data_IF_323495043909
#
_entry.id   IF_323495043909
#
_cell.length_a   1.000
_cell.length_b   1.000
_cell.length_c   1.000
_cell.angle_alpha   90.00
_cell.angle_beta   90.00
_cell.angle_gamma   90.00
#
_symmetry.space_group_name_H-M   'P 1'
#
loop_
_entity.id
_entity.type
_entity.pdbx_description
1 polymer ?
#
# COMPACT_ATOMS: atom_id res chain seq x y z
N UNK A 1 -21.67 -12.17 28.58
CA UNK A 1 -20.41 -11.62 28.18
C UNK A 1 -20.32 -11.45 26.99
N UNK A 2 -19.89 -10.41 26.02
CA UNK A 2 -19.89 -10.05 24.66
C UNK A 2 -18.41 -11.32 24.58
N UNK A 3 -18.39 -12.13 23.33
CA UNK A 3 -17.06 -12.52 23.04
C UNK A 3 -16.33 -11.34 22.83
N UNK A 4 -14.79 -11.58 22.62
CA UNK A 4 -13.44 -10.99 22.20
C UNK A 4 -13.97 -10.28 21.00
N UNK A 5 -14.18 -9.11 20.35
CA UNK A 5 -13.93 -8.88 19.04
C UNK A 5 -12.64 -9.55 18.06
N UNK A 6 -12.71 -10.25 16.95
CA UNK A 6 -11.83 -10.95 16.25
C UNK A 6 -10.69 -10.11 16.11
N UNK A 7 -9.47 -10.75 16.03
CA UNK A 7 -8.40 -9.62 15.98
C UNK A 7 -8.27 -8.84 14.49
N UNK A 8 -8.56 -9.58 13.17
CA UNK A 8 -9.15 -8.91 12.39
C UNK A 8 -9.95 -7.35 11.83
N UNK A 9 -10.94 -7.87 12.64
CA UNK A 9 -11.92 -6.74 12.75
C UNK A 9 -11.22 -5.28 13.82
N UNK A 10 -10.39 -5.89 14.51
CA UNK A 10 -9.96 -4.38 15.56
C UNK A 10 -8.66 -4.01 14.26
N UNK A 11 -8.33 -4.75 13.49
CA UNK A 11 -7.07 -4.26 12.61
C UNK A 11 -7.53 -3.36 11.56
N UNK A 12 -8.64 -4.13 10.98
CA UNK A 12 -9.41 -3.15 9.78
C UNK A 12 -10.46 -2.16 10.19
N UNK A 13 -11.21 -1.92 11.60
CA UNK A 13 -10.88 -0.45 12.28
C UNK A 13 -9.67 0.36 12.81
N UNK A 14 -8.59 0.14 13.00
CA UNK A 14 -7.96 0.49 13.35
C UNK A 14 -7.25 0.85 11.69
N UNK A 15 -7.28 0.25 10.51
CA UNK A 15 -7.19 0.58 9.38
C UNK A 15 -8.20 2.02 8.92
N UNK A 16 -10.07 1.40 8.84
CA UNK A 16 -10.32 2.65 8.60
C UNK A 16 -10.21 4.22 9.50
N UNK A 17 -9.73 4.14 10.69
CA UNK A 17 -9.54 4.84 11.24
C UNK A 17 -8.35 6.15 10.29
N UNK A 18 -7.54 5.53 10.16
CA UNK A 18 -6.46 5.85 9.06
C UNK A 18 -6.66 6.60 8.39
N UNK A 19 -7.75 5.94 7.77
CA UNK A 19 -7.98 6.45 6.01
C UNK A 19 -9.19 7.55 6.41
N UNK A 20 -9.72 7.60 7.46
CA UNK A 20 -11.07 8.75 7.91
C UNK A 20 -9.83 9.30 8.20
N UNK A 21 -8.69 9.51 9.12
CA UNK A 21 -7.79 10.65 9.34
C UNK A 21 -6.79 11.24 8.23
N UNK A 22 -6.44 10.31 7.28
CA UNK A 22 -6.26 10.68 5.74
C UNK A 22 -6.97 11.60 5.26
N UNK A 23 -8.04 10.97 5.39
CA UNK A 23 -9.35 11.70 4.65
C UNK A 23 -9.46 13.36 5.19
N UNK A 24 -9.59 13.38 6.33
CA UNK A 24 -10.07 14.50 6.86
C UNK A 24 -9.03 15.19 7.06
N UNK A 25 -7.38 15.41 6.42
CA UNK A 25 -6.16 15.27 7.02
C UNK A 25 -5.65 15.62 8.11
N UNK A 26 -6.41 14.84 8.89
CA UNK A 26 -5.92 15.25 10.53
C UNK A 26 -4.28 14.54 10.54
N UNK A 27 -3.73 15.02 11.61
CA UNK A 27 -2.52 14.76 11.93
C UNK A 27 -2.49 13.20 12.60
N UNK A 28 -2.11 12.41 12.02
CA UNK A 28 -2.16 10.91 12.80
C UNK A 28 -1.13 10.59 13.55
N UNK A 29 -1.18 10.68 14.76
CA UNK A 29 -0.20 10.41 15.77
C UNK A 29 0.48 9.08 15.24
N UNK A 30 1.90 9.20 15.10
CA UNK A 30 2.72 8.17 14.74
C UNK A 30 3.31 7.36 16.13
N UNK A 31 2.53 6.12 16.27
CA UNK A 31 3.09 5.93 18.01
C UNK A 31 4.34 5.33 17.59
N UNK A 32 5.09 5.10 18.49
CA UNK A 32 6.67 4.07 18.82
C UNK A 32 6.42 2.36 18.23
N UNK A 33 7.03 1.86 17.65
CA UNK A 33 7.17 0.89 16.87
C UNK A 33 6.90 -0.30 18.29
N UNK A 34 5.68 -0.76 17.92
CA UNK A 34 5.34 -1.88 18.96
C UNK A 34 6.29 -3.47 18.70
N UNK A 35 7.17 -3.30 18.05
CA UNK A 35 8.36 -4.81 18.02
C UNK A 35 7.76 -6.04 17.62
N UNK A 36 6.25 -5.84 16.89
CA UNK A 36 6.10 -7.81 17.00
C UNK A 36 6.04 -7.98 15.91
N UNK A 37 6.09 -6.61 14.60
CA UNK A 37 6.54 -6.92 13.24
C UNK A 37 7.73 -6.74 12.86
N UNK A 38 7.75 -8.07 12.20
CA UNK A 38 9.62 -8.22 11.12
C UNK A 38 9.70 -7.61 9.80
N UNK A 39 10.89 -7.42 9.41
CA UNK A 39 10.94 -7.06 7.93
C UNK A 39 10.34 -7.87 7.21
N UNK A 40 10.59 -8.94 7.41
CA UNK A 40 9.93 -10.52 6.83
C UNK A 40 8.33 -10.63 6.64
N UNK A 41 7.56 -10.47 8.12
CA UNK A 41 6.50 -10.44 8.23
C UNK A 41 5.65 -9.31 6.96
N UNK A 42 6.47 -7.79 7.00
CA UNK A 42 6.19 -7.21 6.28
C UNK A 42 5.70 -7.29 4.96
N UNK A 43 7.31 -7.94 4.24
CA UNK A 43 7.46 -8.32 2.86
C UNK A 43 5.64 -9.27 2.66
N UNK A 44 5.97 -10.72 2.91
CA UNK A 44 4.61 -11.53 3.11
C UNK A 44 3.50 -10.89 2.96
N UNK A 45 3.13 -10.19 4.02
CA UNK A 45 1.86 -9.41 3.78
C UNK A 45 1.73 -8.63 2.69
N UNK A 46 2.50 -7.57 2.59
CA UNK A 46 2.23 -6.99 1.06
C UNK A 46 2.09 -8.66 -0.21
N UNK A 47 2.74 -9.34 -0.33
CA UNK A 47 2.97 -9.96 -1.45
C UNK A 47 1.36 -10.74 -0.88
N UNK A 48 0.85 -11.27 0.02
CA UNK A 48 -0.30 -11.70 0.40
C UNK A 48 -1.68 -10.76 -0.10
N UNK A 49 -1.30 -9.44 0.29
CA UNK A 49 -2.42 -8.47 -0.43
C UNK A 49 -2.07 -8.23 -1.85
N UNK A 50 -1.05 -8.42 -2.91
CA UNK A 50 -0.96 -8.48 -4.08
C UNK A 50 -1.83 -9.52 -5.14
N UNK A 51 -1.56 -10.64 -3.73
CA UNK A 51 -2.53 -12.23 -4.11
C UNK A 51 -3.95 -11.48 -4.48
N UNK A 52 -4.34 -11.15 -3.40
CA UNK A 52 -6.25 -11.23 -2.79
C UNK A 52 -6.61 -9.97 -3.84
N UNK A 53 -5.43 -9.30 -4.45
CA UNK A 53 -5.92 -7.97 -5.44
C UNK A 53 -5.57 -8.82 -6.40
N UNK A 54 -4.77 -9.52 -7.24
CA UNK A 54 -4.61 -10.10 -8.48
C UNK A 54 -5.84 -11.24 -8.55
N UNK A 55 -6.63 -12.13 -7.19
CA UNK A 55 -7.57 -13.06 -7.42
C UNK A 55 -8.83 -12.48 -7.65
N UNK A 56 -9.12 -10.60 -7.13
CA UNK A 56 -9.83 -10.15 -7.65
C UNK A 56 -10.12 -9.30 -8.65
N UNK A 57 -9.05 -9.19 -9.09
CA UNK A 57 -8.81 -8.80 -10.78
C UNK A 57 -9.38 -10.19 -11.78
N UNK A 58 -8.84 -11.09 -11.57
CA UNK A 58 -8.85 -12.48 -12.48
C UNK A 58 -10.41 -12.74 -12.24
N UNK A 59 -11.23 -12.70 -11.15
CA UNK A 59 -12.53 -12.95 -10.87
C UNK A 59 -13.73 -12.16 -11.08
N UNK A 60 -13.33 -10.65 -11.59
CA UNK A 60 -13.65 -9.37 -12.22
C UNK A 60 -14.79 -8.35 -11.50
N UNK A 61 -14.28 -9.12 -9.96
CA UNK A 61 -14.84 -8.11 -8.74
C UNK A 61 -14.06 -6.80 -8.43
N UNK A 62 -12.79 -6.30 -9.37
CA UNK A 62 -11.99 -5.10 -9.28
C UNK A 62 -11.83 -4.86 -10.82
N UNK A 63 -11.70 -4.03 -11.52
CA UNK A 63 -11.44 -3.58 -12.98
C UNK A 63 -9.80 -3.79 -12.83
N UNK A 64 -9.40 -3.91 -14.08
CA UNK A 64 -8.31 -3.99 -14.09
C UNK A 64 -7.05 -3.21 -13.67
N UNK A 65 -8.00 -1.78 -14.53
CA UNK A 65 -6.96 -0.75 -14.82
C UNK A 65 -6.72 -0.34 -12.67
N UNK A 66 -7.95 -0.78 -11.81
CA UNK A 66 -7.66 -0.82 -10.32
C UNK A 66 -6.89 -1.17 -9.98
N UNK A 67 -6.71 -2.87 -10.58
CA UNK A 67 -5.89 -3.51 -10.30
C UNK A 67 -4.45 -3.28 -9.99
N UNK A 68 -3.88 -2.80 -10.94
CA UNK A 68 -3.00 -2.48 -11.46
C UNK A 68 -2.32 -1.59 -10.74
N UNK A 69 -3.28 -0.30 -10.38
CA UNK A 69 -2.86 0.84 -9.33
C UNK A 69 -2.26 0.34 -8.52
N UNK A 70 -3.78 -0.53 -7.05
CA UNK A 70 -3.06 -1.18 -6.38
C UNK A 70 -2.09 -1.72 -6.53
N UNK A 71 -1.82 -2.85 -7.44
CA UNK A 71 -0.29 -3.48 -7.21
C UNK A 71 0.85 -2.55 -7.52
N UNK A 72 0.96 -0.99 -8.11
CA UNK A 72 1.92 -0.38 -8.33
C UNK A 72 1.98 0.28 -6.95
N UNK A 73 1.08 0.86 -6.17
CA UNK A 73 1.33 1.47 -4.41
C UNK A 73 1.94 0.26 -3.65
N UNK A 74 1.44 -1.11 -4.22
CA UNK A 74 2.03 -2.44 -3.42
C UNK A 74 3.98 -2.03 -3.60
N UNK A 75 3.86 -1.95 -4.76
CA UNK A 75 5.66 -2.27 -5.59
C UNK A 75 6.01 -0.80 -4.44
N UNK A 76 5.29 0.32 -4.66
CA UNK A 76 6.28 1.59 -3.55
C UNK A 76 6.35 1.31 -2.30
N UNK A 77 5.20 0.80 -1.45
CA UNK A 77 5.65 0.19 -0.12
C UNK A 77 6.78 -1.04 -0.21
N UNK A 78 6.69 -1.99 -0.98
CA UNK A 78 7.65 -3.41 -0.73
C UNK A 78 9.15 -2.37 -0.86
N UNK A 79 9.42 -1.50 -2.15
CA UNK A 79 10.65 -0.76 -2.36
C UNK A 79 11.10 -0.62 -1.00
N UNK A 80 9.86 0.49 -0.33
CA UNK A 80 10.65 1.40 1.55
C UNK A 80 11.08 0.18 2.61
N UNK A 81 10.13 -0.99 2.15
CA UNK A 81 10.58 -2.38 3.43
C UNK A 81 11.87 -2.79 3.15
N UNK A 82 12.10 -3.21 0.96
CA UNK A 82 13.26 -3.73 0.62
C UNK A 82 13.65 -3.23 -0.48
N UNK A 83 14.45 -3.39 -1.43
CA UNK A 83 14.78 -2.85 -2.80
C UNK A 83 14.03 -3.87 -3.60
N UNK A 84 13.31 -3.37 -4.66
CA UNK A 84 12.89 -4.59 -5.57
C UNK A 84 14.26 -4.78 -6.17
N UNK A 85 14.48 -6.11 -6.90
CA UNK A 85 15.42 -6.40 -7.85
C UNK A 85 15.52 -5.60 -9.33
N UNK A 86 16.75 -5.39 -9.49
CA UNK A 86 17.02 -4.66 -10.56
C UNK A 86 16.51 -5.97 -11.90
N UNK A 87 15.84 -4.95 -12.80
CA UNK A 87 15.60 -5.07 -14.41
C UNK A 87 14.56 -6.74 -14.27
N UNK A 88 13.38 -6.06 -13.16
CA UNK A 88 12.36 -7.00 -13.45
C UNK A 88 11.51 -7.46 -14.61
N UNK A 89 11.44 -7.03 -15.60
CA UNK A 89 11.24 -7.57 -16.51
C UNK A 89 12.10 -8.69 -17.50
N UNK A 90 13.42 -8.43 -17.05
CA UNK A 90 14.17 -9.63 -17.52
C UNK A 90 15.11 -9.78 -18.85
N UNK A 91 14.69 -8.07 -19.35
CA UNK A 91 15.01 -7.30 -20.94
C UNK A 91 16.08 -7.75 -21.17
N UNK A 92 17.52 -7.12 -19.55
CA UNK A 92 18.68 -7.17 -19.41
C UNK A 92 19.30 -5.69 -20.59
N UNK A 93 18.56 -5.00 -20.29
CA UNK A 93 18.08 -4.12 -21.59
C UNK A 93 18.33 -2.29 -20.61
N UNK A 94 17.12 -2.13 -20.01
CA UNK A 94 16.99 -0.86 -19.29
C UNK A 94 16.31 -0.80 -18.21
N UNK A 95 16.64 -0.86 -16.55
CA UNK A 95 15.87 -0.44 -15.40
C UNK A 95 14.80 0.58 -15.47
N UNK A 96 14.09 0.46 -15.64
CA UNK A 96 12.69 1.77 -15.75
C UNK A 96 12.39 1.52 -14.50
N UNK A 97 12.56 0.78 -13.54
CA UNK A 97 12.31 1.35 -12.31
C UNK A 97 12.23 2.20 -11.80
N UNK A 98 13.42 2.79 -11.58
CA UNK A 98 13.67 4.13 -10.54
C UNK A 98 12.70 5.35 -11.46
N UNK A 99 12.22 5.55 -12.55
CA UNK A 99 11.59 6.45 -12.64
C UNK A 99 10.55 6.21 -12.81
N UNK A 100 9.49 4.72 -12.97
CA UNK A 100 8.24 4.27 -12.14
C UNK A 100 7.79 4.86 -11.12
N UNK A 101 9.12 4.44 -9.89
CA UNK A 101 8.73 4.63 -8.87
C UNK A 101 8.95 6.42 -8.28
N UNK A 102 9.52 7.07 -8.88
CA UNK A 102 9.51 8.39 -8.96
C UNK A 102 8.48 9.11 -9.44
N UNK A 103 7.81 8.71 -10.16
CA UNK A 103 6.58 9.11 -11.20
C UNK A 103 5.35 8.67 -10.18
N UNK A 104 5.38 7.33 -9.32
CA UNK A 104 4.60 7.24 -8.30
C UNK A 104 3.91 7.81 -7.33
N UNK A 105 5.67 8.02 -6.97
CA UNK A 105 5.91 8.85 -5.37
C UNK A 105 5.74 10.32 -5.89
N UNK A 106 5.93 10.86 -6.55
CA UNK A 106 5.07 12.31 -7.11
C UNK A 106 3.57 12.42 -7.46
N UNK A 107 3.23 11.85 -7.92
CA UNK A 107 1.52 11.73 -7.76
C UNK A 107 0.83 11.29 -6.39
N UNK A 108 1.79 10.57 -5.84
CA UNK A 108 1.21 10.39 -4.30
C UNK A 108 1.05 11.70 -3.36
N UNK A 109 2.66 12.18 -3.41
CA UNK A 109 2.79 13.43 -3.28
C UNK A 109 1.76 15.17 -3.26
N UNK A 110 1.74 14.99 -4.54
CA UNK A 110 0.65 15.66 -5.15
C UNK A 110 -0.79 15.37 -5.02
N UNK A 111 -1.16 14.52 -5.03
CA UNK A 111 -2.60 13.66 -4.30
C UNK A 111 -2.73 14.22 -3.17
N UNK A 112 -1.88 14.41 -2.41
CA UNK A 112 -2.13 14.66 -0.90
C UNK A 112 -2.06 16.24 -0.55
N UNK A 113 -1.41 17.03 -1.09
CA UNK A 113 -1.15 18.51 -1.38
C UNK A 113 -2.70 19.03 -2.10
N UNK A 114 -3.04 18.41 -3.07
CA UNK A 114 -3.79 19.49 -4.20
C UNK A 114 -5.55 19.04 -3.78
N UNK A 115 -5.96 17.88 -2.91
CA UNK A 115 -6.95 17.82 -2.29
C UNK A 115 -6.87 19.20 -0.79
N UNK A 116 -6.04 20.31 -1.21
CA UNK A 116 -5.66 20.93 -0.06
C UNK A 116 -6.63 22.81 -0.47
N UNK A 117 -6.56 22.79 -1.98
CA UNK A 117 -6.83 23.53 -2.60
C UNK A 117 -8.35 24.45 -2.93
N UNK A 118 -9.08 23.33 -2.24
CA UNK A 118 -10.78 23.55 -1.89
C UNK A 118 -10.85 24.34 -0.88
N UNK A 119 -10.62 25.53 -0.64
CA UNK A 119 -11.34 26.52 0.01
C UNK A 119 -12.87 26.78 -0.12
#
# INVERSE_FOLDING_TARGET
MSEPVAADERLYAAMLRLLVGYGNRQACEIPGPRGVVRRQDALDAVIQVAAVVDEAVHAGAIPVDRGLHAAAMLMVVREFVQPLPPDWDGDGCTDYLNDDLAMMVTALREARTARGHKG
#
